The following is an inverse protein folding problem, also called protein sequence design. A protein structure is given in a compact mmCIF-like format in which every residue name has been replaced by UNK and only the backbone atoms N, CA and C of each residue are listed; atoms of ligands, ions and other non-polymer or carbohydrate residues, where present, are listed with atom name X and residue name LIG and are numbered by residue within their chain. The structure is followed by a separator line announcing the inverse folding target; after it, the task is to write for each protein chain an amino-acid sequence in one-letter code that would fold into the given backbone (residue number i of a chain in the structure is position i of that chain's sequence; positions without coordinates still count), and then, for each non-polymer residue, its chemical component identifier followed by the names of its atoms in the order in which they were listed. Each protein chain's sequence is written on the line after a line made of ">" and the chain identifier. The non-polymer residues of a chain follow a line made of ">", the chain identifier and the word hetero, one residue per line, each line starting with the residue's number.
data_IF_838934939125
#
_entry.id   IF_838934939125
#
_cell.length_a   1.000
_cell.length_b   1.000
_cell.length_c   1.000
_cell.angle_alpha   90.00
_cell.angle_beta   90.00
_cell.angle_gamma   90.00
#
_symmetry.space_group_name_H-M   'P 1'
#
loop_
_entity.id
_entity.type
_entity.pdbx_description
1 polymer ?
#
# COMPACT_ATOMS: atom_id res chain seq x y z
N UNK A 1 -9.78 2.22 43.12
CA UNK A 1 -9.77 1.23 41.79
C UNK A 1 -9.25 2.76 40.78
N UNK A 2 -8.09 2.89 39.98
CA UNK A 2 -8.00 3.39 39.01
C UNK A 2 -8.56 2.54 37.48
N UNK A 3 -9.81 3.59 37.58
CA UNK A 3 -10.33 3.02 36.21
C UNK A 3 -9.40 2.68 34.92
N UNK A 4 -9.23 1.37 35.09
CA UNK A 4 -8.42 1.12 33.82
C UNK A 4 -9.06 1.49 32.41
N UNK A 5 -8.23 2.20 31.88
CA UNK A 5 -9.27 2.89 29.84
C UNK A 5 -8.92 1.32 29.51
N UNK A 6 -9.29 0.93 28.47
CA UNK A 6 -9.75 0.32 28.04
C UNK A 6 -9.88 0.89 26.67
N UNK A 7 -9.13 0.55 25.52
CA UNK A 7 -9.00 1.04 24.03
C UNK A 7 -9.65 -0.41 23.30
N UNK A 8 -10.86 -0.55 22.78
CA UNK A 8 -11.01 -1.23 21.41
C UNK A 8 -11.16 -1.12 20.30
N UNK A 9 -10.56 0.27 19.82
CA UNK A 9 -10.94 0.80 18.19
C UNK A 9 -9.28 0.37 17.51
N UNK A 10 -8.28 -0.35 17.66
CA UNK A 10 -7.47 -0.46 17.16
C UNK A 10 -7.16 -0.68 15.61
N UNK A 11 -9.14 -1.32 15.04
CA UNK A 11 -9.10 -1.35 13.57
C UNK A 11 -8.62 0.48 13.37
N UNK A 12 -9.08 1.11 13.42
CA UNK A 12 -9.21 2.41 13.37
C UNK A 12 -7.66 2.92 13.27
N UNK A 13 -6.88 2.77 14.33
CA UNK A 13 -5.16 3.12 14.41
C UNK A 13 -4.88 2.51 16.18
N UNK A 14 -3.68 1.49 15.87
CA UNK A 14 -3.36 0.90 17.43
C UNK A 14 -2.83 1.88 18.50
N UNK A 15 -3.47 1.61 19.65
CA UNK A 15 -2.97 2.67 21.05
C UNK A 15 -2.94 1.44 22.08
N UNK A 16 -2.02 1.49 22.96
CA UNK A 16 -0.98 2.57 23.17
C UNK A 16 0.71 2.53 22.09
N UNK A 17 0.86 3.10 21.35
CA UNK A 17 2.13 3.27 20.73
C UNK A 17 3.12 2.78 21.78
N UNK A 18 4.27 2.16 21.11
CA UNK A 18 5.37 1.64 21.82
C UNK A 18 6.17 3.10 21.83
N UNK A 19 6.82 2.71 23.19
CA UNK A 19 7.92 3.59 23.78
C UNK A 19 8.87 3.98 22.56
N UNK A 20 9.38 2.55 21.85
CA UNK A 20 10.81 2.82 20.76
C UNK A 20 9.85 3.50 19.58
N UNK A 21 8.63 4.17 19.44
CA UNK A 21 8.45 4.54 18.25
C UNK A 21 8.58 6.30 18.60
N UNK A 22 8.32 6.45 19.98
CA UNK A 22 8.28 7.59 20.73
C UNK A 22 9.68 8.08 20.23
N UNK A 23 10.65 7.04 21.69
CA UNK A 23 12.25 7.50 21.31
C UNK A 23 12.90 7.15 19.83
N UNK A 24 12.51 6.95 18.88
CA UNK A 24 12.78 7.29 17.47
C UNK A 24 12.63 7.88 16.60
N UNK A 25 11.13 8.74 16.79
CA UNK A 25 11.10 9.79 16.46
C UNK A 25 11.42 11.33 17.18
N UNK A 26 11.81 11.07 18.24
CA UNK A 26 12.52 12.20 19.25
C UNK A 26 14.24 12.25 18.60
N UNK A 27 14.88 10.95 18.68
CA UNK A 27 16.03 10.91 17.67
C UNK A 27 15.92 11.77 16.15
N UNK A 28 15.02 11.55 15.64
CA UNK A 28 14.91 11.91 14.10
C UNK A 28 15.06 13.39 14.13
N UNK A 29 13.80 13.88 14.96
CA UNK A 29 13.94 15.62 15.20
C UNK A 29 14.95 16.17 15.99
N UNK A 30 16.01 15.73 16.95
CA UNK A 30 17.27 16.06 17.62
C UNK A 30 18.40 15.51 17.17
N UNK A 31 18.54 14.56 16.62
CA UNK A 31 20.30 13.91 16.55
C UNK A 31 20.33 14.05 15.26
N UNK A 32 19.49 13.60 14.33
CA UNK A 32 19.58 14.03 12.47
C UNK A 32 18.87 14.35 12.08
N UNK A 33 18.01 15.18 12.46
CA UNK A 33 16.88 16.35 11.73
C UNK A 33 17.87 16.98 10.47
N UNK A 34 18.04 16.43 9.36
CA UNK A 34 18.24 16.83 7.72
C UNK A 34 17.93 16.23 6.79
N UNK A 35 18.18 16.99 5.54
CA UNK A 35 17.41 16.03 4.29
C UNK A 35 18.97 15.16 3.95
N UNK A 36 17.36 14.34 3.62
CA UNK A 36 18.62 12.89 3.35
C UNK A 36 19.24 12.86 1.62
N UNK A 37 19.78 12.63 1.65
CA UNK A 37 20.56 11.97 0.07
C UNK A 37 20.97 14.22 -0.74
N UNK A 38 20.48 14.65 -0.29
CA UNK A 38 21.52 16.15 -0.87
C UNK A 38 22.56 16.48 -0.69
N UNK A 39 23.60 15.85 0.69
CA UNK A 39 24.99 16.70 1.14
C UNK A 39 25.60 15.28 1.54
N UNK A 40 26.81 15.64 1.21
CA UNK A 40 27.56 14.88 2.34
C UNK A 40 27.96 14.63 3.61
N UNK A 41 27.61 16.02 4.00
CA UNK A 41 27.26 15.91 6.20
C UNK A 41 26.74 14.91 6.73
N UNK A 42 27.74 15.18 7.88
CA UNK A 42 27.28 13.59 8.99
C UNK A 42 25.55 13.28 8.87
N UNK A 43 25.25 14.25 8.93
CA UNK A 43 23.57 13.99 9.62
C UNK A 43 22.57 13.88 8.52
N UNK A 44 23.23 14.38 6.96
CA UNK A 44 22.51 13.82 5.93
C UNK A 44 22.65 12.36 5.55
N UNK A 45 23.72 12.00 6.10
CA UNK A 45 24.03 10.66 5.95
C UNK A 45 23.17 9.96 7.01
N UNK A 46 23.16 10.22 7.96
CA UNK A 46 22.46 9.37 9.25
C UNK A 46 21.12 9.33 8.87
N UNK A 47 20.60 10.68 8.27
CA UNK A 47 19.09 10.75 7.99
C UNK A 47 18.75 9.63 6.89
N UNK A 48 19.86 9.41 5.69
CA UNK A 48 19.86 8.65 4.77
C UNK A 48 19.53 7.01 5.00
N UNK A 49 20.51 6.88 5.86
CA UNK A 49 20.13 5.23 6.38
C UNK A 49 19.29 5.20 7.74
N UNK A 50 18.31 6.31 8.47
CA UNK A 50 17.13 5.91 8.81
C UNK A 50 16.65 5.41 8.13
N UNK A 51 16.07 6.36 6.64
CA UNK A 51 15.61 5.56 5.70
C UNK A 51 15.51 4.77 5.24
N UNK A 52 16.94 4.29 4.45
CA UNK A 52 17.20 2.72 4.07
C UNK A 52 16.91 1.76 5.50
N UNK A 53 17.23 1.88 6.51
CA UNK A 53 16.67 1.49 7.62
C UNK A 53 15.31 0.95 7.63
N UNK A 54 14.61 1.92 7.88
CA UNK A 54 12.76 1.73 7.67
C UNK A 54 12.65 0.85 6.48
N UNK A 55 13.34 1.40 5.11
CA UNK A 55 12.81 0.42 4.06
C UNK A 55 12.87 -0.50 3.95
N UNK A 56 14.31 -1.86 4.68
CA UNK A 56 14.66 -2.99 4.94
C UNK A 56 13.54 -3.20 6.34
N UNK A 57 13.57 -2.81 7.08
CA UNK A 57 12.57 -3.16 8.13
C UNK A 57 10.82 -3.60 7.31
N UNK A 58 10.74 -2.48 6.74
CA UNK A 58 9.25 -2.82 5.87
C UNK A 58 9.23 -3.69 4.96
N UNK A 59 10.52 -3.51 4.04
CA UNK A 59 10.69 -5.01 3.53
C UNK A 59 10.93 -6.07 3.76
N UNK A 60 11.19 -6.61 4.81
CA UNK A 60 11.51 -7.83 5.51
C UNK A 60 10.12 -8.08 5.98
N UNK A 61 9.51 -7.62 6.65
CA UNK A 61 7.67 -7.49 7.28
C UNK A 61 6.55 -7.73 6.06
N UNK A 62 6.97 -7.38 5.09
CA UNK A 62 6.20 -7.88 3.66
C UNK A 62 6.70 -9.03 3.27
N UNK A 63 7.82 -9.52 3.48
CA UNK A 63 8.64 -10.67 2.75
C UNK A 63 8.94 -10.13 1.37
N UNK A 64 9.63 -8.89 0.99
CA UNK A 64 10.07 -8.29 -0.61
C UNK A 64 11.47 -8.45 -0.18
N UNK A 65 11.94 -8.84 -1.63
CA UNK A 65 13.44 -9.04 -1.62
C UNK A 65 14.13 -8.12 -1.39
N UNK A 66 13.72 -6.82 -2.08
CA UNK A 66 14.32 -5.75 -2.59
C UNK A 66 13.48 -4.05 -1.71
N UNK A 67 14.22 -3.54 -0.43
CA UNK A 67 13.78 -2.53 -0.09
C UNK A 67 13.49 -1.56 -0.68
N UNK A 68 13.84 -1.34 -2.15
CA UNK A 68 13.86 -0.30 -3.04
C UNK A 68 12.63 -0.56 -3.73
N UNK A 69 11.46 -1.87 -3.79
CA UNK A 69 10.44 -2.12 -3.83
C UNK A 69 9.30 -1.45 -2.81
N UNK A 70 10.13 -0.78 -1.86
CA UNK A 70 8.75 -0.36 -0.94
C UNK A 70 8.75 1.47 -1.17
N UNK A 71 7.78 2.37 -1.61
CA UNK A 71 7.66 3.32 -1.57
C UNK A 71 6.59 4.08 -0.29
N UNK A 72 7.49 4.92 0.47
CA UNK A 72 6.98 5.74 1.58
C UNK A 72 5.85 6.62 1.25
N UNK A 73 4.68 6.71 2.02
CA UNK A 73 3.82 7.22 1.78
C UNK A 73 2.80 7.76 3.02
N UNK A 74 1.93 9.10 2.96
CA UNK A 74 1.23 9.88 4.08
C UNK A 74 0.57 8.61 4.89
N UNK A 75 -0.10 7.93 4.32
CA UNK A 75 -1.17 6.46 4.58
C UNK A 75 -1.05 5.64 4.10
N UNK A 76 -2.23 5.00 3.97
CA UNK A 76 -2.85 3.78 3.29
C UNK A 76 -3.67 4.51 2.04
N UNK A 77 -4.56 5.33 1.96
CA UNK A 77 -5.08 6.26 1.06
C UNK A 77 -4.47 6.77 0.13
N UNK A 78 -2.97 7.03 0.85
CA UNK A 78 -2.37 7.98 -0.30
C UNK A 78 -1.46 6.89 -0.76
N UNK A 79 -1.21 5.78 -0.50
CA UNK A 79 -0.34 4.67 -1.25
C UNK A 79 -1.49 4.19 -2.62
N UNK A 80 -3.18 3.94 -2.21
CA UNK A 80 -3.81 3.13 -2.65
C UNK A 80 -4.05 4.23 -4.12
N UNK A 81 -4.36 5.51 -3.76
CA UNK A 81 -4.42 6.47 -4.73
C UNK A 81 -2.87 6.34 -5.76
N UNK A 82 -1.59 6.09 -5.14
CA UNK A 82 -0.69 6.13 -6.10
C UNK A 82 -0.53 4.65 -7.17
N UNK A 83 -1.24 3.89 -6.60
CA UNK A 83 -1.27 2.48 -6.88
C UNK A 83 -2.47 2.74 -8.20
N UNK A 84 -3.81 3.12 -7.35
CA UNK A 84 -4.86 2.97 -8.83
C UNK A 84 -4.74 4.15 -10.04
N UNK A 85 -3.82 5.11 -9.46
CA UNK A 85 -3.67 6.53 -10.13
C UNK A 85 -2.62 6.00 -11.14
N UNK A 86 -1.97 5.49 -10.93
CA UNK A 86 -0.50 5.14 -11.31
C UNK A 86 -0.54 3.92 -12.63
N UNK A 87 -1.44 2.98 -12.39
CA UNK A 87 -1.74 1.69 -13.08
C UNK A 87 -2.47 1.93 -14.34
N UNK A 88 -3.54 3.08 -13.90
CA UNK A 88 -4.41 3.18 -14.71
C UNK A 88 -4.55 3.76 -15.70
N UNK A 89 -5.03 4.12 -16.95
CA UNK A 89 -5.42 4.77 -18.36
C UNK A 89 -7.02 4.76 -18.55
N UNK A 90 -7.16 5.89 -19.46
CA UNK A 90 -8.32 5.90 -19.88
C UNK A 90 -8.83 4.66 -20.78
N UNK A 91 -9.70 3.82 -20.99
CA UNK A 91 -10.06 2.71 -21.51
C UNK A 91 -9.88 1.84 -21.03
N UNK A 92 -9.27 1.44 -19.81
CA UNK A 92 -8.46 0.37 -19.13
C UNK A 92 -10.22 -0.24 -18.14
N UNK A 93 -10.13 -1.54 -18.03
CA UNK A 93 -11.48 -2.59 -17.16
C UNK A 93 -10.50 -2.50 -15.56
N UNK A 94 -10.80 -2.41 -14.51
CA UNK A 94 -10.87 -2.86 -13.44
C UNK A 94 -11.94 -3.70 -12.51
N UNK A 95 -11.75 -4.38 -11.94
CA UNK A 95 -12.10 -5.51 -10.91
C UNK A 95 -11.89 -5.10 -9.68
N UNK A 96 -12.81 -4.87 -8.72
CA UNK A 96 -12.56 -4.76 -7.43
C UNK A 96 -13.54 -5.22 -6.65
N UNK A 97 -14.64 -5.34 -5.32
CA UNK A 97 -14.93 -5.70 -4.68
C UNK A 97 -15.68 -4.92 -4.03
N UNK A 98 -17.06 -5.24 -3.68
CA UNK A 98 -17.39 -4.27 -2.51
C UNK A 98 -17.49 -4.31 -0.91
N UNK A 99 -16.74 -4.88 -0.68
CA UNK A 99 -15.77 -5.30 0.42
C UNK A 99 -14.60 -4.22 0.80
N UNK A 100 -14.07 -3.64 -0.46
CA UNK A 100 -13.11 -2.56 -0.69
C UNK A 100 -13.44 -1.32 0.92
N UNK A 101 -12.10 -0.88 1.32
CA UNK A 101 -12.71 0.16 2.03
C UNK A 101 -12.86 2.09 1.15
N UNK A 102 -13.35 2.64 1.69
CA UNK A 102 -13.73 3.91 0.66
C UNK A 102 -12.33 4.71 -0.06
N UNK A 103 -11.03 4.08 0.94
CA UNK A 103 -9.82 4.40 -0.26
C UNK A 103 -9.60 3.96 -1.38
N UNK A 104 -10.38 2.63 -1.58
CA UNK A 104 -10.20 1.93 -3.19
C UNK A 104 -11.43 2.49 -4.37
N UNK A 105 -12.68 2.30 -3.69
CA UNK A 105 -14.11 2.56 -4.15
C UNK A 105 -14.39 4.11 -4.41
N UNK A 106 -13.81 5.41 -3.48
CA UNK A 106 -14.21 6.14 -3.95
C UNK A 106 -13.11 7.18 -5.22
N UNK A 107 -11.95 6.26 -5.05
CA UNK A 107 -10.98 6.78 -6.15
C UNK A 107 -11.56 5.88 -7.71
N UNK A 108 -11.94 4.61 -7.62
CA UNK A 108 -12.56 4.30 -9.00
C UNK A 108 -13.77 4.45 -8.93
N UNK A 109 -14.40 4.83 -8.33
CA UNK A 109 -15.87 5.32 -8.26
C UNK A 109 -15.86 7.31 -9.39
N UNK A 110 -14.85 7.94 -9.12
CA UNK A 110 -14.43 9.10 -9.26
C UNK A 110 -13.81 9.02 -10.92
N UNK A 111 -12.99 7.88 -11.21
CA UNK A 111 -12.84 7.81 -12.87
C UNK A 111 -13.18 7.15 -12.97
N UNK A 112 -14.11 6.03 -12.86
CA UNK A 112 -15.92 5.80 -13.49
C UNK A 112 -16.66 7.14 -13.66
N UNK A 113 -16.56 8.09 -12.88
CA UNK A 113 -17.74 9.00 -13.02
C UNK A 113 -17.41 9.52 -14.34
N UNK A 114 -16.14 10.02 -14.36
CA UNK A 114 -15.04 10.71 -15.78
C UNK A 114 -14.82 10.11 -16.61
N UNK A 115 -15.88 8.57 -16.94
CA UNK A 115 -15.91 8.03 -18.53
C UNK A 115 -14.49 7.27 -18.58
N UNK A 116 -13.35 7.14 -17.42
CA UNK A 116 -11.87 7.48 -17.67
C UNK A 116 -11.87 5.98 -17.33
N UNK A 117 -12.35 5.08 -16.97
CA UNK A 117 -12.32 3.40 -17.20
C UNK A 117 -13.81 2.58 -16.57
N UNK A 118 -13.63 1.64 -17.38
CA UNK A 118 -14.84 0.63 -17.04
C UNK A 118 -14.28 -0.06 -15.28
N UNK A 119 -15.28 -0.35 -14.63
CA UNK A 119 -15.47 -1.20 -13.43
C UNK A 119 -16.25 -2.10 -13.35
N UNK A 120 -16.08 -3.28 -12.68
CA UNK A 120 -16.79 -4.19 -12.35
C UNK A 120 -16.46 -4.11 -11.07
N UNK A 121 -17.71 -4.61 -9.72
CA UNK A 121 -17.73 -5.09 -8.55
C UNK A 121 -18.12 -6.25 -8.55
N UNK A 122 -17.24 -6.75 -7.61
CA UNK A 122 -17.72 -8.21 -7.43
C UNK A 122 -18.29 -8.17 -5.45
N UNK A 123 -19.45 -8.96 -5.80
CA UNK A 123 -19.79 -8.86 -4.37
C UNK A 123 -19.68 -10.48 -3.71
N UNK A 124 -19.69 -9.60 -2.53
CA UNK A 124 -19.00 -11.18 -1.21
C UNK A 124 -19.84 -12.74 -1.36
N UNK A 125 -19.45 -13.27 -1.86
CA UNK A 125 -20.72 -14.77 -0.96
C UNK A 125 -21.32 -14.16 0.03
N UNK A 126 -22.29 -15.19 0.50
CA UNK A 126 -22.95 -15.02 1.86
C UNK A 126 -22.06 -15.25 2.96
N UNK A 127 -20.77 -16.19 2.98
CA UNK A 127 -20.02 -16.35 4.19
C UNK A 127 -18.87 -15.16 3.74
N UNK A 128 -18.98 -14.30 3.00
CA UNK A 128 -17.62 -12.96 3.35
C UNK A 128 -17.29 -12.95 2.22
N UNK A 129 -16.73 -14.14 1.67
CA UNK A 129 -15.49 -14.36 0.43
C UNK A 129 -16.00 -13.76 -0.75
N UNK A 130 -14.94 -13.11 -1.32
CA UNK A 130 -14.66 -13.54 -2.93
C UNK A 130 -14.44 -14.34 -2.94
N UNK A 131 -15.19 -15.04 -4.53
CA UNK A 131 -14.83 -16.11 -5.31
C UNK A 131 -13.89 -15.95 -5.98
N UNK A 132 -12.09 -16.55 -6.11
CA UNK A 132 -11.50 -15.94 -7.19
C UNK A 132 -12.07 -16.55 -8.69
N UNK A 133 -12.83 -17.62 -8.52
CA UNK A 133 -14.16 -18.06 -10.27
C UNK A 133 -14.66 -16.83 -10.49
N UNK A 134 -15.45 -15.99 -9.73
CA UNK A 134 -16.13 -14.58 -9.82
C UNK A 134 -14.76 -13.98 -10.44
N UNK A 135 -13.68 -13.47 -9.75
CA UNK A 135 -12.57 -12.80 -10.94
C UNK A 135 -12.27 -13.08 -11.88
N UNK A 136 -12.15 -14.06 -12.45
CA UNK A 136 -11.64 -14.94 -13.52
C UNK A 136 -13.08 -14.49 -14.21
N UNK A 137 -14.41 -14.71 -14.05
CA UNK A 137 -15.65 -14.50 -15.23
C UNK A 137 -15.27 -13.15 -14.90
N UNK A 138 -14.47 -12.51 -14.45
CA UNK A 138 -14.76 -10.98 -15.08
C UNK A 138 -14.05 -10.34 -15.67
N UNK A 139 -13.06 -10.86 -15.97
CA UNK A 139 -11.85 -10.74 -16.97
C UNK A 139 -12.15 -10.24 -18.13
N UNK A 140 -11.84 -8.81 -18.95
CA UNK A 140 -11.83 -8.31 -19.80
C UNK A 140 -10.46 -8.18 -20.72
N UNK A 141 -10.68 -7.84 -22.05
CA UNK A 141 -9.38 -7.97 -22.68
C UNK A 141 -8.54 -6.84 -22.48
N UNK A 142 -9.37 -5.52 -21.84
CA UNK A 142 -8.92 -4.48 -21.43
C UNK A 142 -9.02 -4.18 -20.03
N UNK A 143 -8.64 -5.54 -19.48
CA UNK A 143 -8.72 -5.20 -17.99
C UNK A 143 -6.76 -5.36 -17.61
N UNK A 144 -6.99 -4.15 -16.90
CA UNK A 144 -5.54 -3.73 -16.56
C UNK A 144 -5.01 -3.80 -15.17
N UNK A 145 -6.19 -3.75 -13.89
CA UNK A 145 -5.97 -4.15 -12.70
C UNK A 145 -7.26 -4.75 -11.99
N UNK A 146 -6.62 -5.76 -10.99
CA UNK A 146 -7.50 -6.29 -9.98
C UNK A 146 -6.89 -5.63 -8.50
N UNK A 147 -8.22 -5.22 -7.78
CA UNK A 147 -8.11 -4.70 -6.81
C UNK A 147 -8.84 -4.98 -5.76
N UNK A 148 -7.91 -5.81 -4.45
CA UNK A 148 -8.91 -6.20 -3.54
C UNK A 148 -8.27 -6.19 -1.97
N UNK A 149 -9.09 -5.84 -1.03
CA UNK A 149 -8.72 -5.97 0.35
C UNK A 149 -8.18 -7.47 0.95
N UNK A 150 -7.03 -7.21 1.72
CA UNK A 150 -6.99 -8.49 2.11
C UNK A 150 -7.63 -9.12 3.54
N UNK A 151 -7.79 -8.09 4.18
CA UNK A 151 -8.90 -8.66 5.10
C UNK A 151 -10.05 -7.25 5.53
N UNK A 152 -10.95 -7.49 5.50
CA UNK A 152 -11.99 -6.37 5.79
C UNK A 152 -11.96 -5.49 7.14
N UNK A 153 -12.44 -4.09 6.80
CA UNK A 153 -12.11 -3.71 8.40
C UNK A 153 -14.01 -3.71 9.18
N UNK A 154 -14.29 -3.95 8.31
CA UNK A 154 -15.96 -4.18 9.33
C UNK A 154 -16.35 -5.71 9.52
N UNK A 155 -16.24 -6.64 8.85
CA UNK A 155 -16.39 -8.28 9.14
C UNK A 155 -15.42 -8.68 9.66
N UNK A 156 -13.71 -8.34 9.49
CA UNK A 156 -12.68 -9.19 9.69
C UNK A 156 -12.66 -10.40 8.81
N UNK A 157 -13.24 -10.52 7.55
CA UNK A 157 -12.75 -11.80 6.76
C UNK A 157 -11.46 -11.58 5.93
N UNK A 158 -10.87 -12.62 6.34
CA UNK A 158 -9.32 -12.41 5.48
C UNK A 158 -9.49 -13.45 4.18
N UNK A 159 -9.96 -12.06 3.02
CA UNK A 159 -9.98 -12.88 1.54
C UNK A 159 -8.56 -13.69 1.14
N UNK A 160 -9.33 -14.87 0.15
CA UNK A 160 -8.31 -15.88 -0.40
C UNK A 160 -7.54 -14.75 -2.00
N UNK A 161 -6.36 -14.27 -0.97
CA UNK A 161 -5.51 -13.58 -1.80
C UNK A 161 -4.94 -14.18 -2.71
N UNK A 162 -4.45 -15.15 -2.60
CA UNK A 162 -3.17 -16.10 -2.81
C UNK A 162 -4.12 -16.78 -4.20
N UNK A 163 -5.40 -17.09 -3.93
CA UNK A 163 -6.26 -17.85 -5.09
C UNK A 163 -6.66 -16.39 -6.36
N UNK A 164 -6.46 -15.64 -5.88
CA UNK A 164 -6.91 -14.50 -6.67
C UNK A 164 -5.99 -14.15 -7.12
N UNK A 165 -4.24 -14.20 -6.49
CA UNK A 165 -3.28 -13.66 -7.48
C UNK A 165 -2.87 -14.55 -8.41
N UNK A 166 -3.33 -15.89 -8.44
CA UNK A 166 -3.16 -17.14 -9.27
C UNK A 166 -3.97 -16.89 -10.51
N UNK A 167 -5.24 -16.27 -10.52
CA UNK A 167 -5.82 -15.81 -11.22
C UNK A 167 -5.02 -14.67 -12.03
N UNK A 168 -4.74 -13.30 -11.38
CA UNK A 168 -4.32 -12.22 -11.76
C UNK A 168 -3.27 -12.69 -12.78
N UNK A 169 -2.38 -13.35 -12.32
CA UNK A 169 -1.16 -14.27 -12.71
C UNK A 169 -1.74 -14.65 -14.26
N UNK A 170 -2.31 -15.95 -14.04
CA UNK A 170 -2.69 -16.52 -15.31
C UNK A 170 -3.36 -15.47 -16.80
N UNK A 171 -3.98 -14.02 -15.87
CA UNK A 171 -5.07 -13.56 -17.11
C UNK A 171 -3.46 -12.64 -17.34
N UNK A 172 -2.19 -12.54 -16.52
CA UNK A 172 -1.01 -11.18 -17.01
C UNK A 172 -2.29 -10.47 -16.30
N UNK A 173 -2.78 -9.51 -15.34
CA UNK A 173 -2.91 -8.31 -14.75
C UNK A 173 -2.65 -8.07 -13.79
N UNK A 174 -1.87 -7.27 -13.16
CA UNK A 174 -1.57 -6.82 -12.08
C UNK A 174 -2.64 -6.95 -10.72
N UNK A 175 -2.46 -7.32 -9.51
CA UNK A 175 -2.94 -7.28 -8.51
C UNK A 175 -2.61 -6.37 -7.39
N UNK A 176 -3.28 -5.16 -7.10
CA UNK A 176 -3.00 -4.55 -6.26
C UNK A 176 -4.12 -5.32 -4.45
N UNK A 177 -3.41 -5.58 -3.47
CA UNK A 177 -3.79 -5.67 -2.09
C UNK A 177 -3.91 -4.61 -1.55
N UNK A 178 -5.25 -4.28 -0.68
CA UNK A 178 -5.16 -3.41 0.12
C UNK A 178 -5.31 -4.02 1.80
N UNK A 179 -3.48 -4.03 2.16
CA UNK A 179 -3.57 -4.74 3.34
C UNK A 179 -3.63 -4.03 4.62
N UNK A 180 -4.03 -2.98 4.51
CA UNK A 180 -3.95 -1.80 5.53
C UNK A 180 -4.77 -2.75 7.04
N UNK A 181 -5.81 -3.95 6.98
CA UNK A 181 -5.93 -4.39 8.24
C UNK A 181 -5.08 -6.20 8.50
N UNK A 182 -4.03 -6.12 7.70
CA UNK A 182 -3.16 -7.18 7.59
C UNK A 182 -2.17 -7.46 7.84
N UNK A 183 -1.22 -6.23 7.37
CA UNK A 183 0.10 -6.17 7.74
C UNK A 183 0.56 -5.62 9.18
N UNK A 184 1.38 -6.46 9.64
CA UNK A 184 1.38 -6.55 10.93
C UNK A 184 0.34 -6.95 11.99
N UNK A 185 -0.93 -7.13 11.43
CA UNK A 185 -1.66 -7.90 12.35
C UNK A 185 -1.72 -9.69 12.04
N UNK A 186 -1.22 -10.17 11.14
CA UNK A 186 -0.75 -11.52 10.16
C UNK A 186 0.77 -11.35 9.54
N UNK A 187 0.70 -12.78 9.44
CA UNK A 187 2.28 -12.37 8.49
C UNK A 187 1.41 -11.98 6.75
N UNK A 188 2.63 -12.10 6.18
CA UNK A 188 2.48 -11.29 4.81
C UNK A 188 3.74 -11.65 3.84
N UNK A 189 3.47 -12.47 2.92
CA UNK A 189 4.62 -12.72 2.10
C UNK A 189 4.24 -11.95 0.87
N UNK A 190 4.63 -10.73 0.68
CA UNK A 190 4.09 -10.69 -1.13
C UNK A 190 4.80 -11.08 -2.15
N UNK A 191 5.85 -11.98 -2.17
CA UNK A 191 6.78 -12.50 -3.20
C UNK A 191 5.78 -13.95 -3.17
N UNK A 192 5.52 -14.54 -1.88
CA UNK A 192 4.68 -15.82 -2.12
C UNK A 192 3.20 -15.60 -2.35
N UNK A 193 2.71 -14.53 -2.47
CA UNK A 193 1.12 -14.16 -2.93
C UNK A 193 1.58 -13.29 -3.89
N UNK A 194 2.63 -13.67 -4.69
CA UNK A 194 2.53 -13.01 -6.16
C UNK A 194 1.85 -11.44 -6.46
N UNK A 195 1.68 -10.74 -5.69
CA UNK A 195 0.73 -9.61 -5.97
C UNK A 195 2.03 -8.50 -6.16
N UNK A 196 1.13 -7.84 -7.22
CA UNK A 196 2.22 -6.72 -7.85
C UNK A 196 2.86 -5.23 -7.00
N UNK A 197 1.37 -5.31 -6.29
CA UNK A 197 1.15 -3.69 -5.30
C UNK A 197 0.29 -4.49 -3.96
N UNK A 198 0.97 -3.63 -3.05
CA UNK A 198 0.60 -3.96 -2.14
C UNK A 198 0.43 -2.69 -0.77
N UNK A 199 -0.41 -1.90 -0.67
CA UNK A 199 -0.94 -0.76 -0.09
C UNK A 199 -1.03 -1.25 1.74
N UNK A 200 0.08 -0.34 2.35
CA UNK A 200 -0.31 -0.74 4.28
C UNK A 200 -0.21 0.58 4.59
N UNK A 201 -0.80 0.99 5.82
CA UNK A 201 -1.00 2.24 6.67
C UNK A 201 0.26 1.54 7.94
N UNK A 202 0.92 2.90 8.39
CA UNK A 202 2.17 2.79 9.38
C UNK A 202 1.62 2.34 10.65
N UNK A 203 0.22 3.25 10.95
CA UNK A 203 -0.23 3.49 12.14
C UNK A 203 -1.35 2.55 12.85
N UNK A 204 -1.75 1.28 12.05
CA UNK A 204 -1.82 0.07 12.36
C UNK A 204 -1.29 -1.16 12.99
N UNK A 205 -1.41 -2.09 12.45
CA UNK A 205 -0.83 -3.61 12.73
C UNK A 205 0.90 -2.88 13.14
N UNK A 206 1.65 -2.20 11.94
CA UNK A 206 3.06 -1.39 12.43
C UNK A 206 3.07 -0.98 13.57
N UNK A 207 2.32 -0.64 14.32
CA UNK A 207 2.15 0.35 15.62
C UNK A 207 3.27 1.50 15.02
N UNK A 208 3.67 1.93 13.99
CA UNK A 208 3.77 3.02 13.99
C UNK A 208 3.13 4.71 14.19
N UNK A 209 3.61 5.63 13.98
CA UNK A 209 2.80 7.22 14.18
C UNK A 209 1.86 7.40 12.78
N UNK A 210 0.48 8.02 13.28
CA UNK A 210 -0.09 8.79 12.42
C UNK A 210 0.42 9.31 11.23
N UNK A 211 0.39 9.13 10.08
CA UNK A 211 0.88 10.48 8.70
C UNK A 211 1.99 9.01 8.32
N UNK A 212 1.99 7.96 8.62
CA UNK A 212 3.02 7.20 8.12
C UNK A 212 2.19 5.87 7.15
N UNK A 213 3.04 5.35 5.77
CA UNK A 213 2.20 4.49 5.47
C UNK A 213 3.22 3.92 4.02
N UNK A 214 2.96 2.99 3.64
CA UNK A 214 3.49 2.93 1.98
C UNK A 214 3.01 1.68 1.35
N UNK A 215 3.34 1.57 -0.03
CA UNK A 215 3.30 0.71 -1.35
C UNK A 215 4.44 0.45 -1.61
N UNK A 216 3.95 -1.35 -1.52
CA UNK A 216 5.59 -2.16 -2.26
C UNK A 216 4.62 -2.29 -3.39
N UNK A 217 5.61 -2.22 -4.30
CA UNK A 217 5.53 -2.44 -5.77
C UNK A 217 6.35 -3.26 -6.47
N UNK A 218 5.66 -4.09 -7.17
CA UNK A 218 6.94 -5.11 -8.03
C UNK A 218 8.15 -4.40 -8.64
N UNK A 219 9.32 -5.10 -8.62
CA UNK A 219 9.97 -4.11 -9.56
C UNK A 219 9.59 -4.11 -11.61
N UNK A 220 9.15 -5.05 -11.87
CA UNK A 220 8.56 -4.98 -13.34
C UNK A 220 7.51 -4.23 -13.66
N UNK A 221 6.77 -3.33 -12.81
CA UNK A 221 5.79 -3.16 -12.94
C UNK A 221 6.05 -1.56 -13.16
N UNK A 222 5.70 -0.36 -14.42
CA UNK A 222 5.84 0.67 -14.03
C UNK A 222 4.73 1.34 -14.15
N UNK A 223 4.25 2.62 -13.21
CA UNK A 223 3.45 3.52 -12.44
C UNK A 223 3.83 4.99 -12.86
N UNK A 224 2.70 5.26 -13.45
CA UNK A 224 2.57 7.06 -13.28
C UNK A 224 3.35 6.98 -11.84
N UNK A 225 3.76 8.27 -12.19
CA UNK A 225 4.63 9.05 -10.53
C UNK A 225 2.87 10.25 -9.91
N UNK A 226 2.42 9.97 -8.80
CA UNK A 226 1.08 10.65 -8.55
C UNK A 226 1.62 12.25 -8.23
N UNK A 227 3.01 12.12 -8.58
CA UNK A 227 3.24 13.70 -8.40
C UNK A 227 4.64 13.64 -8.74
N UNK A 228 5.06 15.22 -9.63
CA UNK A 228 6.70 15.39 -10.43
C UNK A 228 6.70 16.04 -9.24
N UNK A 229 8.25 16.24 -9.36
CA UNK A 229 9.04 17.11 -8.89
C UNK A 229 9.83 16.68 -7.89
N UNK A 230 10.82 17.30 -7.10
CA UNK A 230 11.28 17.14 -5.46
C UNK A 230 12.49 15.83 -5.46
N UNK A 231 12.50 15.63 -6.41
CA UNK A 231 13.52 13.91 -6.35
C UNK A 231 14.78 14.03 -5.64
N UNK A 232 15.18 15.03 -5.53
CA UNK A 232 16.57 15.26 -5.16
C UNK A 232 17.90 14.95 -5.68
N UNK A 233 17.50 13.89 -6.95
CA UNK A 233 18.29 13.70 -7.80
C UNK A 233 18.30 14.13 -9.34
N UNK A 234 19.50 14.30 -10.39
CA UNK A 234 18.85 14.38 -11.62
C UNK A 234 18.49 15.69 -11.96
N UNK A 235 18.49 16.87 -11.06
CA UNK A 235 18.07 18.01 -11.18
C UNK A 235 17.98 19.03 -12.22
N UNK A 236 19.20 18.30 -13.47
CA UNK A 236 19.62 18.83 -14.41
C UNK A 236 18.17 18.18 -15.62
N UNK A 237 17.29 17.48 -15.01
CA UNK A 237 16.61 17.19 -16.21
C UNK A 237 15.08 17.60 -15.75
N UNK A 238 14.61 18.05 -16.84
CA UNK A 238 13.01 18.23 -16.77
C UNK A 238 12.72 17.20 -17.04
N UNK A 239 12.42 16.26 -16.75
CA UNK A 239 11.65 14.75 -16.47
C UNK A 239 11.90 14.03 -15.80
N UNK A 240 10.57 13.82 -14.97
CA UNK A 240 10.99 12.68 -13.81
C UNK A 240 10.94 11.56 -14.38
N UNK A 241 12.15 10.51 -13.80
CA UNK A 241 13.03 9.32 -13.92
C UNK A 241 11.74 8.82 -12.75
N UNK A 242 11.51 7.45 -13.46
CA UNK A 242 11.14 6.39 -12.57
C UNK A 242 11.91 5.69 -12.18
N UNK A 243 11.62 5.68 -10.91
CA UNK A 243 12.96 5.24 -9.72
C UNK A 243 12.39 4.04 -9.50
#
# INVERSE_FOLDING_TARGET
>A
MEKRDVYLDNAATSHPKPECVLTAMRAALTDFNANPGRSGHRRSLEAARAVLAAREAVAAVLGARDPFCVAFAFNCTDALNLAIKGALRTGDHVISTLLEHNSVLRVLAEKLRREEIELTLLPPRPDGFVDPEDVRGALRKNTRLIAVTHASNVTGAIQPVAAIAQVAKEAGVPLLVDGAQALGAMPVDVSALNCQLYAFPGHKGLLGPQGTGGLYIDAALDLQPLREGGTGSSSESMLQRCV
#
